data_IF_403642450283
#
_entry.id   IF_403642450283
#
_cell.length_a   1.000
_cell.length_b   1.000
_cell.length_c   1.000
_cell.angle_alpha   90.00
_cell.angle_beta   90.00
_cell.angle_gamma   90.00
#
_symmetry.space_group_name_H-M   'P 1'
#
loop_
_entity.id
_entity.type
_entity.pdbx_description
1 polymer ?
#
# COMPACT_ATOMS: atom_id res chain seq x y z
N UNK A 1 8.36 16.96 23.65
CA UNK A 1 9.11 17.34 22.18
C UNK A 1 10.48 16.55 21.67
N UNK A 2 11.12 15.82 22.09
CA UNK A 2 11.79 14.86 22.32
C UNK A 2 11.53 13.66 20.94
N UNK A 3 10.57 12.86 21.28
CA UNK A 3 9.72 11.94 20.61
C UNK A 3 8.96 12.59 19.41
N UNK A 4 8.86 13.84 19.41
CA UNK A 4 8.49 14.25 18.00
C UNK A 4 9.57 14.81 16.91
N UNK A 5 11.14 14.66 17.99
CA UNK A 5 12.13 14.81 16.73
C UNK A 5 12.34 13.86 16.35
N UNK A 6 12.22 12.76 17.18
CA UNK A 6 12.80 11.15 16.72
C UNK A 6 11.54 10.82 15.89
N UNK A 7 10.19 11.52 15.98
CA UNK A 7 9.75 11.26 15.11
C UNK A 7 9.81 11.55 13.24
N UNK A 8 10.01 12.73 13.07
CA UNK A 8 10.13 13.69 12.42
C UNK A 8 12.03 12.58 11.63
N UNK A 9 12.78 12.70 12.16
CA UNK A 9 13.95 12.00 11.95
C UNK A 9 13.53 10.52 10.93
N UNK A 10 12.30 9.85 11.59
CA UNK A 10 12.38 8.63 11.08
C UNK A 10 11.41 8.63 9.87
N UNK A 11 10.66 10.15 9.33
CA UNK A 11 9.97 10.25 8.33
C UNK A 11 10.67 10.52 7.23
N UNK A 12 11.73 11.32 7.38
CA UNK A 12 12.87 12.21 6.83
C UNK A 12 13.59 10.32 6.45
N UNK A 13 13.98 9.44 6.89
CA UNK A 13 14.66 8.67 7.03
C UNK A 13 14.09 7.74 5.98
N UNK A 14 12.64 7.26 6.24
CA UNK A 14 11.38 6.88 5.21
C UNK A 14 11.41 7.52 3.84
N UNK A 15 11.40 8.91 3.64
CA UNK A 15 11.51 9.66 2.46
C UNK A 15 12.15 9.63 2.10
N UNK A 16 13.79 9.24 2.00
CA UNK A 16 15.20 8.81 2.07
C UNK A 16 15.31 7.62 1.47
N UNK A 17 14.14 6.23 2.00
CA UNK A 17 14.48 4.90 1.56
C UNK A 17 15.05 4.19 2.63
N UNK A 18 15.33 4.87 3.54
CA UNK A 18 15.84 4.02 4.60
C UNK A 18 15.35 3.45 5.28
N UNK A 19 13.99 2.27 5.35
CA UNK A 19 13.48 2.20 5.98
C UNK A 19 13.45 1.45 7.36
N UNK A 20 14.89 0.85 7.72
CA UNK A 20 15.53 0.07 8.99
C UNK A 20 15.49 1.36 9.88
N UNK A 21 16.27 2.22 9.23
CA UNK A 21 16.84 3.41 10.22
C UNK A 21 15.45 4.64 10.53
N UNK A 22 14.16 4.75 9.53
CA UNK A 22 12.95 4.99 10.14
C UNK A 22 12.40 4.02 11.04
N UNK A 23 12.43 2.99 11.03
CA UNK A 23 11.80 2.03 11.98
C UNK A 23 12.37 2.62 13.42
N UNK A 24 13.65 2.59 13.18
CA UNK A 24 14.47 2.78 14.65
C UNK A 24 13.85 3.90 15.43
N UNK A 25 13.99 4.96 14.41
CA UNK A 25 13.93 6.31 14.66
C UNK A 25 12.47 6.42 15.44
N UNK A 26 11.53 5.83 14.80
CA UNK A 26 10.27 5.68 15.22
C UNK A 26 9.63 4.64 16.57
N UNK A 27 10.44 4.02 16.75
CA UNK A 27 10.70 2.96 17.89
C UNK A 27 11.12 3.72 19.03
N UNK A 28 12.42 4.48 18.48
CA UNK A 28 12.64 6.32 19.74
C UNK A 28 12.06 6.87 20.56
N UNK A 29 10.78 7.14 19.14
CA UNK A 29 10.14 8.28 19.37
C UNK A 29 8.76 7.24 20.20
N UNK A 30 8.20 6.17 19.86
CA UNK A 30 7.66 5.77 20.76
C UNK A 30 7.61 5.32 22.12
N UNK A 31 8.91 5.10 22.56
CA UNK A 31 9.94 5.15 24.34
C UNK A 31 9.38 6.21 24.65
N UNK A 32 9.67 7.59 23.85
CA UNK A 32 9.34 8.65 24.87
C UNK A 32 8.27 9.44 24.80
N UNK A 33 7.14 8.65 23.99
CA UNK A 33 5.74 9.44 23.85
C UNK A 33 4.81 8.58 24.71
N UNK A 34 4.74 7.36 24.93
CA UNK A 34 4.08 6.48 25.56
C UNK A 34 3.99 6.99 27.29
N UNK A 35 4.83 8.05 27.55
CA UNK A 35 4.80 8.73 28.91
C UNK A 35 4.30 9.91 28.90
N UNK A 36 3.79 10.50 27.86
CA UNK A 36 3.31 11.79 27.37
C UNK A 36 1.33 11.14 26.59
N UNK A 37 1.16 10.75 26.67
CA UNK A 37 -0.29 10.28 25.74
C UNK A 37 -0.47 11.39 24.87
N UNK A 38 0.19 11.44 23.97
CA UNK A 38 -0.17 12.62 22.84
C UNK A 38 -0.71 11.57 21.76
N UNK A 39 -1.97 11.18 21.80
CA UNK A 39 -2.48 10.40 20.92
C UNK A 39 -2.77 10.67 19.54
N UNK A 40 -2.56 12.06 19.27
CA UNK A 40 -2.13 12.63 17.61
C UNK A 40 -0.74 12.31 16.92
N UNK A 41 0.08 11.74 18.19
CA UNK A 41 1.71 11.70 17.74
C UNK A 41 2.00 9.90 18.01
N UNK A 42 1.13 9.33 19.12
CA UNK A 42 1.20 7.91 18.77
C UNK A 42 0.88 7.78 17.82
N UNK A 43 -0.30 7.81 17.24
CA UNK A 43 -1.62 7.14 16.43
C UNK A 43 -0.28 7.32 14.71
N UNK A 44 0.44 8.35 14.65
CA UNK A 44 1.68 7.97 13.81
C UNK A 44 2.42 7.57 14.09
N UNK A 45 3.33 7.37 14.72
CA UNK A 45 4.24 6.46 15.19
C UNK A 45 3.93 5.41 14.93
N UNK A 46 2.78 4.50 15.95
CA UNK A 46 2.07 3.18 15.63
C UNK A 46 1.65 3.10 13.93
N UNK A 47 1.11 4.12 13.30
CA UNK A 47 0.76 3.62 11.88
C UNK A 47 1.71 3.56 11.04
N UNK A 48 3.35 4.03 10.97
CA UNK A 48 4.12 3.93 10.34
C UNK A 48 5.00 2.68 10.63
N UNK A 49 5.17 2.51 12.30
CA UNK A 49 5.38 1.08 12.44
C UNK A 49 4.95 0.21 12.19
N UNK A 50 3.99 0.01 12.26
CA UNK A 50 2.58 -0.95 11.85
C UNK A 50 3.31 -1.22 9.86
N UNK A 51 2.78 -0.06 9.35
CA UNK A 51 3.47 0.11 7.72
C UNK A 51 4.78 -0.64 7.45
N UNK A 52 5.73 -0.20 8.20
CA UNK A 52 6.97 -0.73 7.58
C UNK A 52 7.48 -2.31 8.42
N UNK A 53 6.45 -3.11 9.23
CA UNK A 53 6.47 -4.16 9.27
C UNK A 53 5.85 -5.00 8.56
N UNK A 54 4.87 -4.52 7.76
CA UNK A 54 3.81 -4.85 6.82
C UNK A 54 4.77 -5.19 4.99
N UNK A 55 5.29 -3.67 4.98
CA UNK A 55 6.69 -3.57 3.67
C UNK A 55 7.29 -4.68 4.06
N UNK A 56 8.16 -5.18 5.38
CA UNK A 56 9.08 -6.31 5.30
C UNK A 56 8.00 -7.45 5.61
N UNK A 57 7.23 -7.55 4.87
CA UNK A 57 5.88 -9.16 5.16
C UNK A 57 6.03 -9.86 6.68
N UNK A 58 6.44 -8.95 7.95
CA UNK A 58 6.24 -9.14 8.97
C UNK A 58 4.50 -8.77 9.55
N UNK A 59 4.09 -9.58 8.83
CA UNK A 59 2.37 -8.93 9.00
C UNK A 59 2.13 -9.17 10.79
N UNK A 60 2.54 -10.17 11.35
CA UNK A 60 2.06 -10.92 12.82
C UNK A 60 2.71 -9.29 13.63
N UNK A 61 3.66 -8.73 13.23
CA UNK A 61 4.02 -7.82 14.11
C UNK A 61 3.65 -6.30 13.35
N UNK A 62 2.83 -6.27 12.50
CA UNK A 62 2.41 -5.17 11.90
C UNK A 62 1.12 -4.99 12.86
N UNK A 63 0.26 -6.17 12.83
CA UNK A 63 -1.22 -5.76 13.29
C UNK A 63 -1.39 -5.33 14.68
N UNK A 64 -0.55 -5.40 15.90
CA UNK A 64 -0.94 -4.86 16.74
C UNK A 64 -0.55 -3.41 17.02
N UNK A 65 0.19 -3.09 15.85
CA UNK A 65 0.51 -1.54 15.50
C UNK A 65 -0.26 -0.62 15.03
N UNK A 66 -0.91 -1.22 14.05
CA UNK A 66 -1.96 -0.85 12.99
C UNK A 66 -2.87 -0.68 14.17
N UNK A 67 -3.61 -1.53 14.92
CA UNK A 67 -4.65 -1.66 15.59
C UNK A 67 -4.37 -0.08 16.99
N UNK A 68 -3.48 -0.01 16.95
CA UNK A 68 -3.23 0.96 17.75
C UNK A 68 -3.41 2.27 17.55
N UNK A 69 -2.93 2.20 16.37
CA UNK A 69 -2.88 4.11 15.19
C UNK A 69 -4.45 4.03 15.02
N UNK A 70 -5.25 3.01 14.86
CA UNK A 70 -6.70 3.00 14.83
C UNK A 70 -7.45 3.61 16.14
N UNK A 71 -7.12 3.27 17.20
CA UNK A 71 -7.35 3.57 18.72
C UNK A 71 -6.86 4.91 19.19
N UNK A 72 -5.63 5.29 18.68
CA UNK A 72 -5.50 6.22 18.90
C UNK A 72 -6.28 7.34 17.94
N UNK A 73 -5.91 7.10 17.15
CA UNK A 73 -7.02 8.30 16.17
C UNK A 73 -8.28 8.08 16.30
N UNK A 74 -8.71 7.25 16.84
CA UNK A 74 -10.27 7.57 17.23
C UNK A 74 -10.81 8.26 18.57
N UNK A 75 -9.89 7.74 19.53
CA UNK A 75 -9.59 8.93 20.72
C UNK A 75 -9.72 10.89 20.67
N UNK A 76 -8.72 10.90 19.52
CA UNK A 76 -8.94 12.18 19.18
C UNK A 76 -9.79 12.69 17.66
N UNK A 77 -10.59 12.14 17.68
CA UNK A 77 -11.64 12.04 16.73
C UNK A 77 -10.89 12.35 15.05
N UNK A 78 -10.12 11.75 14.76
CA UNK A 78 -9.20 12.16 14.19
C UNK A 78 -9.41 11.22 12.93
N UNK A 79 -10.94 11.16 11.84
CA UNK A 79 -11.14 10.61 11.21
C UNK A 79 -10.52 10.43 9.61
N UNK A 80 -9.78 11.47 9.36
CA UNK A 80 -8.64 11.15 8.15
C UNK A 80 -7.52 9.99 8.90
N UNK A 81 -6.60 10.18 9.80
CA UNK A 81 -5.79 9.06 10.97
C UNK A 81 -6.57 7.57 10.85
N UNK A 82 -7.78 7.82 11.22
CA UNK A 82 -8.63 6.58 11.10
C UNK A 82 -8.91 5.73 9.68
N UNK A 83 -9.00 6.62 8.54
CA UNK A 83 -9.43 6.07 7.62
C UNK A 83 -8.23 5.59 6.87
N UNK A 84 -6.51 6.34 6.97
CA UNK A 84 -5.65 5.55 6.69
C UNK A 84 -5.13 4.06 7.46
N UNK A 85 -5.38 4.13 8.65
CA UNK A 85 -4.70 3.43 9.55
C UNK A 85 -6.10 2.01 9.78
N UNK A 86 -7.59 2.09 9.58
CA UNK A 86 -8.05 1.13 8.57
C UNK A 86 -7.65 0.43 7.42
N UNK A 87 -6.96 1.39 6.48
CA UNK A 87 -6.54 0.97 5.17
C UNK A 87 -5.26 0.02 5.16
N UNK A 88 -4.47 0.05 6.09
CA UNK A 88 -3.28 -0.32 6.44
C UNK A 88 -3.24 -1.67 6.98
N UNK A 89 -4.15 -1.55 8.00
CA UNK A 89 -4.78 -2.75 8.49
C UNK A 89 -5.38 -3.35 7.77
N UNK A 90 -6.71 -3.34 7.02
CA UNK A 90 -6.92 -4.29 6.07
C UNK A 90 -6.58 -4.96 4.77
N UNK A 91 -5.63 -4.27 4.59
CA UNK A 91 -4.30 -4.86 3.47
C UNK A 91 -3.41 -5.77 4.15
N UNK A 92 -3.06 -5.32 5.51
CA UNK A 92 -2.08 -6.57 6.56
C UNK A 92 -3.69 -7.68 6.66
N UNK A 93 -4.63 -7.80 7.22
CA UNK A 93 -5.70 -8.88 7.01
C UNK A 93 -5.70 -9.46 5.86
N UNK A 94 -5.88 -9.06 4.57
CA UNK A 94 -5.78 -9.21 3.25
C UNK A 94 -4.91 -10.18 3.41
N UNK A 95 -3.32 -10.06 3.45
CA UNK A 95 -2.04 -10.63 3.09
C UNK A 95 -1.81 -11.78 4.33
N UNK A 96 -2.66 -12.03 5.36
CA UNK A 96 -3.05 -13.20 6.54
C UNK A 96 -4.13 -14.08 6.17
N UNK A 97 -4.97 -13.66 4.62
CA UNK A 97 -5.78 -14.39 4.44
C UNK A 97 -7.36 -14.24 5.50
N UNK A 98 -7.18 -13.11 5.70
CA UNK A 98 -8.65 -12.66 6.98
C UNK A 98 -9.59 -11.63 6.19
N UNK A 99 -9.65 -12.09 4.87
CA UNK A 99 -10.73 -11.59 3.86
C UNK A 99 -11.45 -10.65 4.58
N UNK A 100 -12.56 -11.65 5.60
CA UNK A 100 -14.04 -10.54 6.64
C UNK A 100 -13.13 -9.53 7.11
N UNK A 101 -12.29 -9.57 8.26
CA UNK A 101 -11.47 -8.73 8.51
C UNK A 101 -11.14 -7.57 7.76
N UNK A 102 -10.50 -7.73 6.61
CA UNK A 102 -10.30 -6.92 5.56
C UNK A 102 -11.26 -6.05 5.00
N UNK A 103 -12.74 -6.86 4.91
CA UNK A 103 -14.33 -6.02 4.44
C UNK A 103 -14.24 -5.27 5.17
N UNK A 104 -14.27 -5.44 6.59
CA UNK A 104 -14.58 -4.75 7.45
C UNK A 104 -14.08 -3.28 8.10
N UNK A 105 -12.71 -3.72 8.10
CA UNK A 105 -11.45 -2.28 7.68
C UNK A 105 -11.88 -1.34 6.56
N UNK A 106 -12.17 -1.90 5.42
CA UNK A 106 -12.20 -1.22 4.19
C UNK A 106 -14.06 -0.53 4.29
N UNK A 107 -15.06 -0.73 5.30
CA UNK A 107 -16.25 -0.56 4.84
C UNK A 107 -16.33 0.31 6.07
N UNK A 108 -15.96 0.11 6.92
CA UNK A 108 -15.18 1.42 8.43
C UNK A 108 -14.46 2.36 7.75
N UNK A 109 -13.31 2.10 7.23
CA UNK A 109 -13.55 3.39 6.40
C UNK A 109 -13.76 4.07 5.54
N UNK A 110 -14.52 3.81 4.82
CA UNK A 110 -15.08 4.12 3.73
C UNK A 110 -16.48 5.38 4.56
N UNK A 111 -17.09 4.73 5.84
CA UNK A 111 -18.09 5.30 6.41
C UNK A 111 -17.65 6.63 6.86
N UNK A 112 -16.32 6.62 7.46
CA UNK A 112 -15.61 7.86 7.73
C UNK A 112 -15.04 8.96 6.98
N UNK A 113 -15.39 8.61 5.79
CA UNK A 113 -14.61 9.24 4.55
C UNK A 113 -15.99 10.37 4.47
N UNK A 114 -15.85 11.79 4.96
CA UNK A 114 -16.81 12.93 4.96
C UNK A 114 -16.41 13.41 3.71
N UNK A 115 -15.44 14.11 3.31
CA UNK A 115 -15.03 15.25 2.61
C UNK A 115 -14.19 14.94 1.44
N UNK A 116 -13.38 13.74 1.31
CA UNK A 116 -12.26 13.26 0.55
C UNK A 116 -12.27 11.61 0.41
N UNK A 117 -12.59 11.27 -0.91
CA UNK A 117 -12.90 9.92 -1.21
C UNK A 117 -11.11 9.52 -1.51
N UNK A 118 -11.17 8.46 -0.69
CA UNK A 118 -9.42 7.40 -1.27
C UNK A 118 -9.61 6.58 -2.00
N UNK A 119 -9.53 6.84 -2.86
CA UNK A 119 -9.19 5.71 -3.92
C UNK A 119 -9.50 4.04 -3.70
N UNK A 120 -8.27 3.94 -3.66
CA UNK A 120 -7.32 3.10 -2.97
C UNK A 120 -8.44 2.14 -1.93
N UNK A 121 -8.95 2.25 -1.38
CA UNK A 121 -10.11 1.81 -0.17
C UNK A 121 -11.30 1.26 -1.06
N UNK A 122 -11.76 2.14 -2.21
CA UNK A 122 -12.83 1.61 -2.63
C UNK A 122 -12.65 0.48 -3.90
N UNK A 123 -11.32 0.68 -4.42
CA UNK A 123 -11.00 -0.59 -5.35
C UNK A 123 -10.68 -1.91 -4.58
N UNK A 124 -10.02 -1.92 -3.23
CA UNK A 124 -9.43 -2.81 -2.67
C UNK A 124 -10.91 -3.51 -1.85
N UNK A 125 -11.87 -2.98 -1.57
CA UNK A 125 -12.81 -3.41 -1.29
C UNK A 125 -13.89 -3.88 -2.57
N UNK A 126 -14.05 -3.47 -3.69
CA UNK A 126 -14.51 -3.71 -4.87
C UNK A 126 -13.79 -5.17 -5.27
N UNK A 127 -12.51 -5.42 -5.03
CA UNK A 127 -11.67 -6.34 -5.75
C UNK A 127 -12.32 -8.07 -4.43
N UNK A 128 -12.47 -7.27 -2.96
CA UNK A 128 -12.94 -8.29 -2.26
C UNK A 128 -13.77 -8.80 -2.42
N UNK A 129 -14.80 -8.02 -3.04
CA UNK A 129 -16.64 -7.98 -3.58
C UNK A 129 -16.81 -8.68 -4.56
N UNK A 130 -15.30 -8.76 -5.78
CA UNK A 130 -15.63 -8.91 -6.92
C UNK A 130 -15.42 -10.62 -6.66
N UNK A 131 -14.70 -11.35 -5.44
CA UNK A 131 -13.92 -12.38 -4.95
C UNK A 131 -15.21 -13.53 -4.63
N UNK A 132 -16.07 -12.28 -4.20
CA UNK A 132 -17.37 -12.92 -3.36
C UNK A 132 -18.57 -13.18 -4.70
N UNK A 133 -18.08 -12.66 -5.65
CA UNK A 133 -19.55 -12.73 -6.93
C UNK A 133 -20.72 -12.01 -6.47
N UNK A 134 -20.08 -10.35 -5.63
CA UNK A 134 -21.13 -9.37 -5.53
C UNK A 134 -20.67 -7.89 -6.20
N UNK A 135 -20.91 -8.20 -7.66
CA UNK A 135 -20.65 -7.36 -8.80
C UNK A 135 -21.31 -6.06 -8.58
N UNK A 136 -22.08 -6.30 -8.55
CA UNK A 136 -23.38 -5.12 -8.77
C UNK A 136 -22.36 -4.33 -7.39
N UNK A 137 -22.48 -4.83 -6.73
CA UNK A 137 -21.56 -3.62 -5.04
C UNK A 137 -20.01 -3.14 -5.28
N UNK A 138 -19.67 -4.12 -6.26
CA UNK A 138 -18.21 -3.84 -6.86
C UNK A 138 -17.89 -2.69 -7.83
N UNK A 139 -19.08 -2.73 -8.81
CA UNK A 139 -19.37 -2.01 -9.70
C UNK A 139 -19.43 -0.74 -8.79
N UNK A 140 -20.95 -0.32 -7.79
CA UNK A 140 -20.97 0.56 -7.20
C UNK A 140 -19.92 1.43 -6.80
N UNK A 141 -18.95 0.88 -6.27
CA UNK A 141 -17.92 1.22 -5.44
C UNK A 141 -16.85 1.70 -6.32
N UNK A 142 -16.51 0.74 -7.51
CA UNK A 142 -15.22 1.34 -8.41
C UNK A 142 -16.09 2.82 -9.12
N UNK A 143 -17.30 2.76 -9.72
CA UNK A 143 -17.97 3.76 -9.91
C UNK A 143 -18.03 5.36 -9.11
N UNK A 144 -18.37 4.82 -8.09
CA UNK A 144 -17.75 6.27 -7.00
C UNK A 144 -16.21 6.57 -7.09
N UNK A 145 -15.28 5.75 -6.97
CA UNK A 145 -14.37 5.77 -6.56
C UNK A 145 -13.59 6.80 -8.60
N UNK A 146 -14.04 6.29 -9.54
CA UNK A 146 -13.78 6.69 -10.77
C UNK A 146 -14.23 8.27 -10.41
N UNK A 147 -15.45 8.67 -10.34
CA UNK A 147 -16.09 9.86 -10.26
C UNK A 147 -14.72 11.00 -9.16
N UNK A 148 -14.44 9.99 -8.45
CA UNK A 148 -13.44 11.08 -7.46
C UNK A 148 -12.17 11.03 -7.16
N UNK A 149 -11.54 10.32 -8.47
CA UNK A 149 -10.51 10.69 -9.03
C UNK A 149 -9.69 11.85 -9.25
N UNK A 150 -9.14 12.40 -8.05
CA UNK A 150 -8.05 13.88 -8.20
C UNK A 150 -7.98 14.04 -9.28
N UNK A 151 -6.12 13.16 -9.53
CA UNK A 151 -5.92 13.03 -11.55
C UNK A 151 -5.57 11.70 -11.90
N UNK A 152 -5.66 12.41 -13.02
CA UNK A 152 -5.88 11.45 -14.24
C UNK A 152 -5.29 10.16 -14.13
N UNK A 153 -4.09 10.16 -13.65
CA UNK A 153 -3.26 9.25 -13.53
C UNK A 153 -4.27 7.83 -12.73
N UNK A 154 -4.54 8.31 -11.20
CA UNK A 154 -5.14 7.69 -10.47
C UNK A 154 -6.05 6.56 -10.93
N UNK A 155 -6.91 6.89 -12.03
CA UNK A 155 -8.35 6.09 -13.16
C UNK A 155 -7.57 4.58 -13.17
N UNK A 156 -6.27 4.51 -13.64
CA UNK A 156 -5.83 3.19 -13.48
C UNK A 156 -6.00 1.74 -12.97
N UNK A 157 -5.61 2.15 -11.37
CA UNK A 157 -5.78 0.87 -10.38
C UNK A 157 -7.29 0.81 -10.51
N UNK A 158 -8.00 1.67 -10.76
CA UNK A 158 -10.01 1.30 -10.72
C UNK A 158 -9.64 1.08 -12.23
N UNK A 159 -9.46 1.13 -13.13
CA UNK A 159 -9.51 0.34 -14.57
C UNK A 159 -9.32 -0.91 -14.53
N UNK A 160 -7.85 -1.36 -13.81
CA UNK A 160 -7.48 -2.20 -13.55
C UNK A 160 -8.71 -3.27 -12.81
N UNK A 161 -9.59 -3.28 -11.83
CA UNK A 161 -10.25 -4.02 -11.30
C UNK A 161 -11.60 -3.83 -11.94
N UNK A 162 -11.84 -2.73 -12.43
CA UNK A 162 -13.06 -2.36 -13.19
C UNK A 162 -12.76 -4.12 -15.21
N UNK A 163 -11.60 -3.97 -15.49
CA UNK A 163 -11.40 -5.14 -16.40
C UNK A 163 -11.03 -6.09 -15.65
N UNK A 164 -10.91 -6.54 -14.52
CA UNK A 164 -11.34 -7.87 -13.48
C UNK A 164 -12.70 -8.15 -13.28
N UNK A 165 -13.37 -7.24 -12.97
CA UNK A 165 -15.02 -7.23 -13.07
C UNK A 165 -15.90 -7.85 -13.74
N UNK A 166 -15.28 -6.82 -14.96
CA UNK A 166 -16.15 -7.11 -16.41
C UNK A 166 -16.13 -8.12 -17.10
N UNK A 167 -14.19 -9.10 -16.73
CA UNK A 167 -14.05 -10.12 -17.25
C UNK A 167 -14.91 -11.56 -16.31
N UNK A 168 -14.93 -10.94 -15.32
CA UNK A 168 -15.79 -12.22 -14.52
C UNK A 168 -17.25 -11.70 -14.61
N UNK A 169 -17.68 -11.16 -14.84
CA UNK A 169 -19.12 -10.94 -15.21
C UNK A 169 -19.35 -11.00 -17.28
N UNK A 170 -18.05 -11.75 -17.86
CA UNK A 170 -18.23 -12.62 -18.75
C UNK A 170 -18.75 -11.15 -20.07
N UNK A 171 -18.16 -10.20 -19.72
CA UNK A 171 -18.68 -8.50 -20.54
C UNK A 171 -16.88 -8.33 -20.91
N UNK A 172 -16.16 -9.63 -22.27
CA UNK A 172 -15.03 -9.71 -22.42
C UNK A 172 -14.50 -8.02 -23.36
N UNK A 173 -15.50 -7.74 -23.96
CA UNK A 173 -15.19 -6.00 -24.50
C UNK A 173 -14.99 -5.05 -23.63
N UNK A 174 -15.73 -4.87 -22.22
CA UNK A 174 -15.42 -3.54 -21.68
C UNK A 174 -14.37 -4.25 -21.00
N UNK A 175 -13.88 -5.59 -20.38
CA UNK A 175 -13.20 -6.20 -19.87
C UNK A 175 -11.35 -5.45 -20.69
N UNK A 176 -11.53 -5.91 -21.86
CA UNK A 176 -10.70 -5.62 -22.86
C UNK A 176 -10.05 -3.75 -23.21
N UNK A 177 -11.42 -3.16 -23.40
CA UNK A 177 -10.94 -1.40 -23.32
C UNK A 177 -10.61 -1.63 -21.61
N UNK A 178 -10.95 -1.43 -21.09
CA UNK A 178 -9.99 -0.78 -19.41
C UNK A 178 -8.65 -1.80 -19.52
N UNK A 179 -8.46 -2.79 -19.47
CA UNK A 179 -6.86 -3.52 -19.62
C UNK A 179 -6.35 -2.92 -20.48
N UNK A 180 -6.43 -2.91 -21.27
CA UNK A 180 -6.03 -2.42 -22.38
C UNK A 180 -5.37 -0.78 -22.44
N UNK A 181 -6.40 0.01 -21.72
CA UNK A 181 -5.87 1.62 -21.17
C UNK A 181 -4.74 1.34 -20.02
N UNK A 182 -5.01 0.49 -18.95
CA UNK A 182 -3.78 0.18 -18.31
C UNK A 182 -2.45 -0.06 -18.52
N UNK A 183 -2.12 -1.06 -20.02
CA UNK A 183 -1.36 -1.53 -20.45
C UNK A 183 -0.34 -0.15 -21.10
N UNK A 184 -1.05 0.61 -21.79
CA UNK A 184 -1.00 1.56 -22.87
C UNK A 184 -0.28 3.01 -21.83
N UNK A 185 -0.87 2.69 -20.93
CA UNK A 185 -1.03 4.45 -20.16
C UNK A 185 -0.82 4.34 -18.68
N UNK A 186 -1.05 3.62 -18.09
CA UNK A 186 -0.71 3.16 -16.74
C UNK A 186 0.55 3.61 -16.24
N UNK A 187 0.69 4.63 -15.59
CA UNK A 187 2.09 4.93 -15.61
C UNK A 187 3.10 4.04 -14.48
N UNK A 188 2.41 2.97 -13.37
CA UNK A 188 2.56 2.22 -12.53
C UNK A 188 3.01 0.70 -13.38
N UNK A 189 4.09 0.10 -13.18
CA UNK A 189 4.33 -1.07 -14.11
C UNK A 189 3.59 -2.44 -13.65
N UNK A 190 3.48 -2.47 -12.35
CA UNK A 190 2.39 -3.18 -11.73
C UNK A 190 1.18 -2.98 -12.01
N UNK A 191 0.27 -1.76 -12.33
CA UNK A 191 -0.70 -1.97 -12.83
C UNK A 191 -0.98 -2.16 -14.58
N UNK A 192 0.29 -1.62 -15.25
CA UNK A 192 0.13 -2.42 -16.89
C UNK A 192 0.54 -4.17 -16.44
N UNK A 193 1.07 -4.28 -15.51
CA UNK A 193 1.35 -5.96 -15.41
C UNK A 193 0.05 -6.65 -14.97
N UNK A 194 -0.92 -5.94 -14.34
CA UNK A 194 -1.88 -7.01 -13.86
C UNK A 194 -2.93 -6.78 -15.02
N UNK A 195 -2.82 -5.47 -16.16
CA UNK A 195 -4.06 -5.92 -17.08
C UNK A 195 -3.38 -6.42 -18.25
N UNK A 196 -1.83 -6.68 -18.74
CA UNK A 196 -1.38 -7.85 -19.29
C UNK A 196 -1.93 -9.48 -18.66
N UNK A 197 -1.63 -9.10 -17.75
CA UNK A 197 -2.28 -10.67 -16.80
C UNK A 197 -3.49 -11.06 -17.06
N UNK A 198 -4.62 -10.24 -16.97
CA UNK A 198 -6.18 -10.15 -17.13
C UNK A 198 -6.19 -10.70 -18.52
N UNK A 199 -5.53 -9.55 -19.64
CA UNK A 199 -5.94 -9.74 -20.89
C UNK A 199 -5.14 -11.65 -21.70
N UNK A 200 -4.11 -11.64 -20.98
CA UNK A 200 -3.88 -12.97 -20.99
C UNK A 200 -4.42 -14.41 -20.82
N UNK A 201 -5.59 -14.17 -19.03
CA UNK A 201 -6.67 -14.85 -19.06
C UNK A 201 -7.54 -14.76 -20.22
N UNK A 202 -7.75 -13.85 -20.84
CA UNK A 202 -9.03 -13.52 -21.38
C UNK A 202 -8.86 -14.45 -22.83
N UNK A 203 -7.06 -14.53 -23.14
CA UNK A 203 -6.89 -15.48 -24.73
C UNK A 203 -6.98 -16.45 -24.30
N UNK A 204 -6.13 -16.94 -23.40
CA UNK A 204 -6.37 -18.48 -23.16
C UNK A 204 -7.93 -19.06 -22.88
N UNK A 205 -8.86 -18.12 -22.30
CA UNK A 205 -10.63 -18.50 -21.74
C UNK A 205 -10.86 -18.89 -23.78
N UNK A 206 -10.70 -17.98 -24.82
CA UNK A 206 -10.89 -17.88 -25.91
C UNK A 206 -10.36 -18.90 -26.93
N UNK A 207 -9.09 -19.64 -26.54
CA UNK A 207 -8.46 -20.24 -27.37
C UNK A 207 -7.26 -19.73 -28.04
N UNK A 208 -6.81 -18.46 -27.83
CA UNK A 208 -6.33 -17.62 -28.63
C UNK A 208 -4.70 -17.47 -27.95
N UNK A 209 -4.43 -18.83 -28.67
CA UNK A 209 -2.97 -19.18 -28.10
C UNK A 209 -1.33 -18.26 -28.81
N UNK A 210 -1.58 -18.20 -29.56
CA UNK A 210 -0.82 -17.12 -30.35
C UNK A 210 -0.84 -15.67 -29.45
N UNK A 211 -1.80 -15.48 -29.07
CA UNK A 211 -2.04 -13.97 -28.36
C UNK A 211 -1.32 -14.08 -26.87
N UNK A 212 -1.65 -15.22 -26.44
CA UNK A 212 -1.78 -15.76 -25.14
C UNK A 212 -0.27 -15.87 -24.84
N UNK A 213 0.07 -16.14 -25.47
CA UNK A 213 1.72 -16.41 -25.35
C UNK A 213 2.52 -15.28 -25.63
N UNK A 214 2.21 -14.52 -26.59
CA UNK A 214 2.77 -12.78 -26.86
C UNK A 214 2.53 -11.87 -25.65
N UNK A 215 1.31 -12.25 -25.28
CA UNK A 215 1.38 -11.53 -23.64
C UNK A 215 1.84 -12.20 -22.53
N UNK A 216 1.68 -13.39 -22.23
CA UNK A 216 2.93 -13.90 -21.23
C UNK A 216 3.94 -13.49 -21.12
N UNK A 217 5.17 -13.56 -22.58
CA UNK A 217 6.47 -12.91 -22.59
C UNK A 217 6.30 -11.60 -22.56
N UNK A 218 5.19 -10.91 -22.45
CA UNK A 218 5.14 -9.20 -21.79
C UNK A 218 5.20 -9.26 -20.53
N UNK A 219 4.30 -9.73 -20.26
CA UNK A 219 3.88 -9.77 -18.54
C UNK A 219 5.11 -10.21 -18.21
N UNK A 220 5.98 -11.22 -17.95
CA UNK A 220 7.25 -12.09 -17.76
C UNK A 220 8.43 -11.23 -17.73
N UNK A 221 8.70 -10.03 -18.49
CA UNK A 221 9.45 -9.49 -18.79
C UNK A 221 9.04 -8.26 -17.92
N UNK A 222 7.83 -7.73 -17.66
CA UNK A 222 7.85 -6.50 -17.01
C UNK A 222 7.54 -6.99 -15.75
N UNK A 223 7.70 -8.74 -15.60
CA UNK A 223 6.85 -8.70 -14.12
C UNK A 223 8.73 -8.74 -13.41
N UNK A 224 9.73 -9.24 -14.37
CA UNK A 224 11.37 -9.35 -14.13
C UNK A 224 11.77 -8.30 -13.68
N UNK A 225 11.78 -7.50 -14.94
CA UNK A 225 12.09 -5.55 -14.21
C UNK A 225 11.13 -4.99 -13.29
N UNK A 226 10.06 -5.17 -12.43
CA UNK A 226 9.76 -4.81 -11.24
C UNK A 226 10.55 -5.60 -10.44
N UNK A 227 10.61 -6.72 -10.10
CA UNK A 227 11.39 -7.49 -9.41
C UNK A 227 13.16 -7.40 -9.21
N UNK A 228 13.59 -6.74 -10.78
CA UNK A 228 14.92 -6.39 -10.23
C UNK A 228 14.95 -4.96 -9.62
N UNK A 229 13.95 -4.30 -9.85
CA UNK A 229 13.97 -2.59 -9.34
C UNK A 229 13.67 -2.45 -7.92
N UNK A 230 12.83 -3.59 -7.45
CA UNK A 230 12.69 -3.89 -6.18
C UNK A 230 13.84 -4.23 -5.09
N UNK A 231 14.46 -5.44 -6.21
CA UNK A 231 15.81 -5.81 -5.38
C UNK A 231 17.01 -5.12 -5.27
N UNK A 232 17.20 -3.55 -6.19
CA UNK A 232 18.50 -3.17 -6.59
C UNK A 232 17.53 -1.74 -5.47
N UNK A 233 16.13 -1.73 -4.97
CA UNK A 233 16.11 -0.88 -4.27
C UNK A 233 16.40 -1.44 -2.85
N UNK A 234 15.98 -2.18 -2.69
CA UNK A 234 16.37 -3.53 -1.38
C UNK A 234 18.12 -3.38 -1.18
N UNK A 235 18.54 -3.15 -2.06
CA UNK A 235 20.07 -3.39 -1.60
C UNK A 235 20.72 -2.35 -1.34
N UNK A 236 19.90 -0.85 -2.04
CA UNK A 236 20.54 0.18 -1.78
C UNK A 236 20.28 0.85 -0.40
N UNK A 237 19.03 0.49 0.03
CA UNK A 237 18.50 0.35 1.01
C UNK A 237 19.69 -0.03 2.37
N UNK A 238 19.89 -1.11 2.25
CA UNK A 238 20.80 -1.77 3.40
C UNK A 238 22.37 -1.26 3.07
N UNK A 239 22.88 -0.92 2.04
CA UNK A 239 23.88 0.01 1.75
C UNK A 239 23.95 1.22 2.62
N UNK A 240 23.08 1.94 1.99
CA UNK A 240 22.84 3.34 3.23
C UNK A 240 22.75 2.94 4.48
N UNK A 241 21.90 1.93 4.93
CA UNK A 241 22.23 1.67 6.08
C UNK A 241 23.48 1.54 7.10
N UNK A 242 24.48 0.45 6.49
CA UNK A 242 25.48 0.72 6.94
C UNK A 242 26.42 1.65 7.24
N UNK A 243 26.87 2.53 5.75
CA UNK A 243 26.94 3.75 5.84
C UNK A 243 26.71 4.89 6.62
N UNK A 244 25.30 4.58 6.94
CA UNK A 244 25.17 5.85 8.27
C UNK A 244 25.52 5.31 9.76
N UNK A 245 25.94 3.81 9.69
CA UNK A 245 26.04 3.58 11.14
C UNK A 245 27.33 3.37 11.65
N UNK A 246 28.41 4.07 10.49
CA UNK A 246 29.42 3.83 9.94
C UNK A 246 30.30 5.32 10.67
N UNK A 247 29.33 6.45 9.82
CA UNK A 247 29.51 7.70 10.00
C UNK A 247 29.12 8.28 11.40
N UNK A 248 27.67 7.49 12.38
CA UNK A 248 27.17 7.93 13.24
C UNK A 248 28.25 7.18 14.52
N UNK A 249 29.29 5.93 13.72
CA UNK A 249 30.03 5.47 15.10
C UNK A 249 31.43 6.82 14.43
N UNK A 250 31.65 6.80 14.11
CA UNK A 250 32.76 8.26 13.98
C UNK A 250 32.61 9.32 14.25
N UNK A 251 31.26 9.54 14.39
CA UNK A 251 30.61 10.99 15.28
C UNK A 251 30.87 10.88 16.32
N UNK A 252 30.78 9.46 17.05
CA UNK A 252 29.90 9.20 18.42
C UNK A 252 31.75 9.33 19.46
N UNK A 253 33.05 8.74 18.20
CA UNK A 253 33.82 8.49 18.90
C UNK A 253 34.75 9.86 18.43
N UNK A 254 34.49 10.58 17.30
CA UNK A 254 34.78 12.50 17.37
C UNK A 254 35.33 13.45 19.04
N UNK A 255 33.46 12.90 19.28
CA UNK A 255 32.71 13.16 20.07
C UNK A 255 33.65 13.07 21.79
N UNK A 256 33.98 11.61 21.90
CA UNK A 256 34.94 11.18 23.10
C UNK A 256 36.21 11.71 22.76
N UNK A 257 36.80 11.91 21.86
CA UNK A 257 38.00 12.41 22.10
C UNK A 257 38.02 13.64 21.71
N UNK A 258 37.21 14.46 21.94
CA UNK A 258 37.09 16.22 22.05
C UNK A 258 36.20 16.77 23.49
N UNK A 259 35.45 15.80 24.29
CA UNK A 259 35.46 15.88 25.55
C UNK A 259 36.68 15.46 26.42
#
# INVERSE_FOLDING_TARGET
>A
RKAKAWYYKGRINQDLGHPLKAQEYYLKALRDEEKIEDHALLGRIHNHIGMLYAYQKVYEKALPFQKKAVEDFHLINDSTGQVFALRDLGRTFLMLGLQDSSIICNQKAIALMRKRIIPSVYTELAGLYIDRQRMEEAHGLLRTSLQNVAKPQAKYPVYLVLGELYKKSGQIDSARFYLQACINSAPLPETRAGGLFHLKEIALEKGQWEQAALLSKQYELLKDSIEQGKNAESIRNVQAFYSYNEIEQDLWEARLYAS
#
